data_IF_489353131571
#
_entry.id   IF_489353131571
#
_cell.length_a   1.000
_cell.length_b   1.000
_cell.length_c   1.000
_cell.angle_alpha   90.00
_cell.angle_beta   90.00
_cell.angle_gamma   90.00
#
_symmetry.space_group_name_H-M   'P 1'
#
loop_
_entity.id
_entity.type
_entity.pdbx_description
1 polymer ?
#
# COMPACT_ATOMS: atom_id res chain seq x y z
N UNK A 1 10.68 44.56 10.29
CA UNK A 1 11.18 43.41 11.01
C UNK A 1 10.35 42.20 10.71
N UNK A 2 9.46 42.01 11.47
CA UNK A 2 8.53 40.81 12.05
C UNK A 2 7.32 41.19 10.84
N UNK A 3 6.85 42.54 10.71
CA UNK A 3 6.01 42.32 9.65
C UNK A 3 6.47 41.91 8.24
N UNK A 4 7.78 42.43 8.01
CA UNK A 4 8.33 41.99 6.64
C UNK A 4 8.61 40.28 6.82
N UNK A 5 8.48 39.58 7.65
CA UNK A 5 8.34 38.26 7.86
C UNK A 5 7.70 37.74 7.46
N UNK A 6 6.30 38.27 8.31
CA UNK A 6 4.56 38.10 7.71
C UNK A 6 4.41 38.11 6.46
N UNK A 7 4.90 39.01 5.54
CA UNK A 7 4.41 39.53 4.34
C UNK A 7 5.29 38.19 3.52
N UNK A 8 6.51 38.08 4.10
CA UNK A 8 7.10 36.96 2.94
C UNK A 8 6.60 35.84 3.17
N UNK A 9 6.36 35.25 4.72
CA UNK A 9 5.40 33.84 4.99
C UNK A 9 4.19 34.03 3.86
N UNK A 10 3.33 35.08 3.79
CA UNK A 10 2.23 35.19 3.51
C UNK A 10 2.25 34.54 1.85
N UNK A 11 3.07 35.18 1.47
CA UNK A 11 3.74 35.26 -0.06
C UNK A 11 4.10 33.94 -0.58
N UNK A 12 4.68 33.12 0.69
CA UNK A 12 4.96 31.52 -0.09
C UNK A 12 4.01 30.54 0.88
N UNK A 13 2.82 31.07 1.24
CA UNK A 13 2.11 30.40 1.51
C UNK A 13 0.86 30.22 0.25
N UNK A 14 0.83 31.41 -0.53
CA UNK A 14 0.02 31.35 -1.43
C UNK A 14 0.79 31.11 -3.17
N UNK A 15 2.11 30.73 -3.12
CA UNK A 15 2.90 30.54 -4.25
C UNK A 15 2.99 28.91 -4.28
N UNK A 16 2.29 28.11 -3.27
CA UNK A 16 2.33 26.48 -3.86
C UNK A 16 1.11 26.20 -3.89
N UNK A 17 0.50 27.44 -4.56
CA UNK A 17 -0.83 26.75 -5.15
C UNK A 17 -1.12 26.39 -6.29
N UNK A 18 -0.33 26.22 -7.20
CA UNK A 18 0.24 26.04 -8.84
C UNK A 18 0.74 24.69 -9.17
N UNK A 19 0.91 23.40 -8.36
CA UNK A 19 0.78 22.07 -8.46
C UNK A 19 -0.31 21.83 -8.87
N UNK A 20 -0.63 21.71 -10.16
CA UNK A 20 -1.57 21.00 -10.82
C UNK A 20 -1.22 19.55 -11.24
N UNK A 21 -1.62 18.78 -9.71
CA UNK A 21 -1.54 17.24 -9.30
C UNK A 21 -1.97 17.01 -10.71
N UNK A 22 -1.82 16.58 -12.07
CA UNK A 22 -2.56 15.80 -12.94
C UNK A 22 -2.54 14.37 -12.22
N UNK A 23 -4.03 13.83 -11.69
CA UNK A 23 -3.87 12.77 -11.56
C UNK A 23 -4.17 11.85 -13.44
N UNK A 24 -3.10 11.58 -13.37
CA UNK A 24 -3.46 10.73 -14.69
C UNK A 24 -4.83 9.76 -14.55
N UNK A 25 -5.76 10.42 -15.68
CA UNK A 25 -7.06 9.96 -15.47
C UNK A 25 -7.05 8.31 -15.93
N UNK A 26 -6.57 7.13 -15.37
CA UNK A 26 -7.10 6.33 -15.42
C UNK A 26 -8.17 6.15 -15.97
N UNK A 27 -8.53 6.32 -17.36
CA UNK A 27 -8.99 6.12 -18.55
C UNK A 27 -9.76 4.34 -17.88
N UNK A 28 -10.83 3.78 -17.88
CA UNK A 28 -11.55 2.64 -18.16
C UNK A 28 -10.58 1.58 -17.61
N UNK A 29 -10.63 1.42 -16.39
CA UNK A 29 -9.90 -0.48 -15.98
C UNK A 29 -10.60 -0.94 -17.31
N UNK A 30 -9.86 -0.97 -18.76
CA UNK A 30 -9.65 -2.22 -19.44
C UNK A 30 -9.07 -3.20 -18.19
N UNK A 31 -10.16 -4.13 -18.02
CA UNK A 31 -9.65 -5.42 -17.55
C UNK A 31 -8.36 -5.69 -17.76
N UNK A 32 -7.27 -5.49 -16.92
CA UNK A 32 -5.69 -5.58 -17.68
C UNK A 32 -5.70 -7.42 -17.51
N UNK A 33 -5.64 -7.84 -18.78
CA UNK A 33 -5.69 -9.35 -18.41
C UNK A 33 -4.55 -9.57 -17.90
N UNK A 34 -4.66 -10.18 -16.67
CA UNK A 34 -3.54 -10.43 -15.68
C UNK A 34 -2.31 -11.12 -17.27
N UNK A 35 -0.81 -10.78 -17.27
CA UNK A 35 0.13 -11.19 -17.69
C UNK A 35 -0.21 -12.73 -17.35
N UNK A 36 0.62 -14.06 -18.40
CA UNK A 36 0.78 -15.04 -18.01
C UNK A 36 1.39 -15.15 -16.90
N UNK A 37 2.68 -14.50 -16.83
CA UNK A 37 3.84 -14.31 -15.41
C UNK A 37 2.73 -14.03 -14.15
N UNK A 38 2.07 -13.20 -14.15
CA UNK A 38 1.31 -12.69 -12.92
C UNK A 38 0.53 -13.98 -12.77
N UNK A 39 -0.22 -14.45 -14.04
CA UNK A 39 -0.96 -15.54 -13.35
C UNK A 39 -0.12 -16.63 -12.53
N UNK A 40 0.71 -17.09 -13.75
CA UNK A 40 1.57 -18.22 -12.46
C UNK A 40 1.96 -17.67 -11.20
N UNK A 41 2.31 -16.83 -11.50
CA UNK A 41 2.64 -15.79 -9.51
C UNK A 41 1.23 -16.23 -8.86
N UNK A 42 0.79 -15.70 -9.18
CA UNK A 42 -0.66 -15.80 -8.30
C UNK A 42 -1.07 -17.47 -7.86
N UNK A 43 -0.96 -18.43 -8.84
CA UNK A 43 -0.99 -19.65 -8.58
C UNK A 43 -0.32 -20.18 -8.41
N UNK A 44 1.17 -19.90 -7.92
CA UNK A 44 2.31 -20.38 -7.00
C UNK A 44 1.95 -19.53 -5.28
N UNK A 45 1.50 -18.54 -5.35
CA UNK A 45 1.09 -18.26 -4.07
C UNK A 45 -0.01 -18.66 -3.42
N UNK A 46 -1.00 -19.27 -4.08
CA UNK A 46 -2.16 -19.63 -4.08
C UNK A 46 -1.75 -21.36 -3.17
N UNK A 47 -1.40 -22.15 -4.24
CA UNK A 47 -0.99 -23.39 -3.92
C UNK A 47 -0.18 -23.32 -2.67
N UNK A 48 1.05 -22.66 -2.46
CA UNK A 48 1.93 -22.31 -0.87
C UNK A 48 0.88 -21.99 0.04
N UNK A 49 -0.16 -20.85 0.28
CA UNK A 49 -1.19 -21.06 1.46
C UNK A 49 -1.88 -21.64 1.18
N UNK A 50 -2.32 -23.05 0.26
CA UNK A 50 -3.48 -23.84 0.67
C UNK A 50 -2.07 -25.31 1.54
N UNK A 51 -1.01 -24.91 1.14
CA UNK A 51 0.17 -26.10 2.01
C UNK A 51 0.40 -25.94 3.31
N UNK A 52 0.11 -24.60 3.70
CA UNK A 52 0.68 -24.05 4.70
C UNK A 52 -1.04 -24.31 5.55
N UNK A 53 -2.16 -24.39 4.75
CA UNK A 53 -3.64 -24.12 5.72
C UNK A 53 -3.18 -25.89 5.79
N UNK A 54 -3.03 -26.62 4.92
CA UNK A 54 -3.30 -28.12 5.03
C UNK A 54 -2.07 -28.60 5.93
N UNK A 55 -1.15 -28.15 6.20
CA UNK A 55 -0.27 -28.64 7.39
C UNK A 55 -0.34 -28.70 8.58
N UNK A 56 -0.87 -29.75 8.92
CA UNK A 56 -0.50 -29.96 10.63
C UNK A 56 0.36 -29.44 11.62
N UNK A 57 -0.22 -28.75 12.40
CA UNK A 57 0.56 -27.84 13.27
C UNK A 57 0.74 -27.79 14.39
N UNK A 58 0.00 -29.05 15.05
CA UNK A 58 -0.13 -29.39 16.29
C UNK A 58 1.35 -29.55 16.94
N UNK A 59 2.25 -30.42 16.11
CA UNK A 59 3.31 -30.50 16.83
C UNK A 59 4.38 -29.13 16.44
N UNK A 60 4.18 -28.00 15.88
CA UNK A 60 5.33 -26.98 15.80
C UNK A 60 5.43 -26.32 17.21
N UNK A 61 6.30 -26.18 16.84
CA UNK A 61 6.96 -24.87 18.41
C UNK A 61 6.38 -23.53 17.89
N UNK A 62 6.55 -22.66 18.95
CA UNK A 62 6.09 -20.86 19.00
C UNK A 62 6.56 -20.15 17.48
N UNK A 63 7.97 -20.36 17.63
CA UNK A 63 8.84 -19.97 16.45
C UNK A 63 8.42 -20.29 14.96
N UNK A 64 7.96 -21.61 14.73
CA UNK A 64 7.73 -21.91 13.27
C UNK A 64 6.62 -21.69 13.02
N UNK A 65 5.68 -21.36 14.32
CA UNK A 65 4.31 -21.12 14.04
C UNK A 65 4.09 -19.28 13.64
N UNK A 66 5.49 -18.85 14.35
CA UNK A 66 5.74 -17.32 13.94
C UNK A 66 6.55 -17.25 12.49
N UNK A 67 7.13 -17.96 12.12
CA UNK A 67 7.80 -17.77 10.77
C UNK A 67 6.55 -18.16 9.32
N UNK A 68 5.94 -19.63 9.35
CA UNK A 68 5.16 -19.83 8.95
C UNK A 68 3.30 -18.45 9.12
N UNK A 69 3.37 -17.87 9.96
CA UNK A 69 2.90 -16.41 9.66
C UNK A 69 3.36 -15.40 9.53
N UNK A 70 5.04 -14.97 9.33
CA UNK A 70 5.48 -14.18 8.48
C UNK A 70 5.25 -14.61 7.21
N UNK A 71 5.54 -15.73 6.25
CA UNK A 71 5.68 -16.07 5.12
C UNK A 71 4.21 -15.76 4.80
N UNK A 72 3.13 -16.31 5.31
CA UNK A 72 2.01 -16.01 4.91
C UNK A 72 1.47 -14.53 5.43
N UNK A 73 1.84 -13.79 5.63
CA UNK A 73 2.11 -12.27 5.07
C UNK A 73 2.76 -11.47 4.13
N UNK A 74 3.68 -12.45 3.73
CA UNK A 74 4.34 -12.03 2.74
C UNK A 74 4.02 -12.18 1.43
N UNK A 75 3.39 -13.82 1.40
CA UNK A 75 2.55 -14.09 0.20
C UNK A 75 1.64 -13.26 0.19
N UNK A 76 0.64 -12.53 0.96
CA UNK A 76 -0.17 -11.56 1.36
C UNK A 76 0.00 -10.27 0.42
N UNK A 77 0.92 -10.14 0.76
CA UNK A 77 1.78 -9.10 0.15
C UNK A 77 1.80 -8.95 -1.48
N UNK A 78 2.68 -10.09 -1.22
CA UNK A 78 3.18 -10.67 -3.21
C UNK A 78 1.83 -10.27 -3.65
N UNK A 79 0.57 -10.96 -3.32
CA UNK A 79 -0.34 -11.00 -4.18
C UNK A 79 -1.16 -9.50 -4.48
N UNK A 80 -1.61 -9.05 -3.37
CA UNK A 80 -2.01 -7.68 -3.45
C UNK A 80 -1.41 -6.73 -4.67
N UNK A 81 0.02 -7.20 -4.77
CA UNK A 81 1.18 -6.43 -5.42
C UNK A 81 0.35 -6.59 -6.93
N UNK A 82 0.32 -7.93 -7.32
CA UNK A 82 -0.11 -8.47 -8.51
C UNK A 82 -1.42 -8.09 -8.94
N UNK A 83 -2.34 -7.71 -7.99
CA UNK A 83 -3.62 -7.79 -8.09
C UNK A 83 -3.77 -5.88 -8.67
N UNK A 84 -2.89 -5.19 -8.45
CA UNK A 84 -2.78 -3.74 -8.44
C UNK A 84 -3.18 -2.48 -7.52
N UNK A 85 -3.31 -3.74 -6.38
CA UNK A 85 -3.44 -2.81 -4.96
C UNK A 85 -2.48 -1.77 -4.49
N UNK A 86 -3.28 -0.47 -4.04
CA UNK A 86 -2.31 0.18 -3.72
C UNK A 86 -1.92 -0.03 -2.02
N UNK A 87 -0.47 -0.11 -1.36
CA UNK A 87 0.03 -0.81 -0.44
C UNK A 87 0.06 1.00 0.37
N UNK A 88 -0.93 1.36 1.20
CA UNK A 88 -1.13 2.07 1.89
C UNK A 88 -0.06 1.85 2.89
N UNK A 89 1.05 2.41 3.30
CA UNK A 89 2.07 2.36 4.31
C UNK A 89 1.41 2.27 5.47
N UNK A 90 2.12 2.31 7.17
CA UNK A 90 1.72 2.73 8.28
C UNK A 90 1.52 4.40 7.93
N UNK A 91 2.84 4.52 7.27
CA UNK A 91 3.05 6.24 7.43
C UNK A 91 2.19 7.25 6.35
N UNK A 92 1.51 6.24 5.39
CA UNK A 92 0.32 7.23 4.71
C UNK A 92 -0.83 7.01 5.38
N UNK A 93 -1.44 6.26 5.80
CA UNK A 93 -2.37 5.79 6.93
C UNK A 93 -2.68 7.16 8.16
N UNK A 94 -1.53 7.40 8.89
CA UNK A 94 -1.11 8.30 9.61
C UNK A 94 -1.21 9.85 8.88
N UNK A 95 -0.92 9.93 7.77
CA UNK A 95 -0.80 10.90 7.09
C UNK A 95 -2.54 11.71 6.50
N UNK A 96 -2.99 10.36 6.06
CA UNK A 96 -4.32 10.46 5.82
C UNK A 96 -4.99 11.03 6.94
N UNK A 97 -5.08 10.26 7.68
CA UNK A 97 -5.95 10.83 9.74
C UNK A 97 -5.44 12.27 10.03
N UNK A 98 -4.24 12.67 9.39
CA UNK A 98 -3.98 14.08 9.77
C UNK A 98 -4.57 14.76 9.32
N UNK A 99 -4.49 14.39 7.77
CA UNK A 99 -5.32 15.91 6.81
C UNK A 99 -6.66 15.32 7.04
N UNK A 100 -7.26 14.60 7.77
CA UNK A 100 -8.36 14.62 8.00
C UNK A 100 -9.25 15.19 8.97
N UNK A 101 -8.45 15.47 10.11
CA UNK A 101 -8.29 16.07 11.35
C UNK A 101 -8.19 17.49 11.55
N UNK A 102 -7.19 17.80 10.19
CA UNK A 102 -6.83 19.34 9.58
C UNK A 102 -8.20 19.99 8.98
N UNK A 103 -8.87 19.59 8.11
CA UNK A 103 -9.91 19.67 7.11
C UNK A 103 -11.59 19.69 7.50
N UNK A 104 -11.41 18.92 9.10
CA UNK A 104 -12.52 18.73 9.57
C UNK A 104 -12.83 19.92 10.61
#
# INVERSE_FOLDING_TARGET
MKKFIYSLALIFMLGVSANTVLAADKSEKNKTEMTVEQQAQLKRITERVEEIRSMDKSHLSRAEKKELRKELRELKKQSKAIGGGVYLSVGAIIIIILLLILIL
#
